data_IF_325896669935
#
_entry.id   IF_325896669935
#
_cell.length_a   1.000
_cell.length_b   1.000
_cell.length_c   1.000
_cell.angle_alpha   90.00
_cell.angle_beta   90.00
_cell.angle_gamma   90.00
#
_symmetry.space_group_name_H-M   'P 1'
#
loop_
_entity.id
_entity.type
_entity.pdbx_description
1 polymer ?
#
# COMPACT_ATOMS: atom_id res chain seq x y z
N UNK A 1 -23.34 28.65 8.17
CA UNK A 1 -22.08 29.44 8.81
C UNK A 1 -20.53 28.12 8.93
N UNK A 2 -20.21 28.11 7.89
CA UNK A 2 -19.52 26.88 7.22
C UNK A 2 -17.46 27.92 7.89
N UNK A 3 -17.35 27.39 8.70
CA UNK A 3 -15.80 28.16 9.36
C UNK A 3 -15.03 26.76 8.49
N UNK A 4 -14.07 28.28 7.43
CA UNK A 4 -13.04 27.60 7.12
C UNK A 4 -11.97 27.26 7.67
N UNK A 5 -12.14 25.76 7.88
CA UNK A 5 -10.36 25.63 8.38
C UNK A 5 -9.73 25.90 7.40
N UNK A 6 -8.67 26.86 7.48
CA UNK A 6 -7.86 26.67 6.49
C UNK A 6 -6.56 26.49 7.51
N UNK A 7 -6.28 25.79 7.59
CA UNK A 7 -4.88 24.74 7.66
C UNK A 7 -4.01 25.74 7.47
N UNK A 8 -3.87 26.85 7.89
CA UNK A 8 -2.49 27.22 8.38
C UNK A 8 -1.33 26.59 7.15
N UNK A 9 -0.15 27.06 6.29
CA UNK A 9 0.56 26.79 6.02
C UNK A 9 1.48 26.22 7.11
N UNK A 10 2.48 25.07 7.16
CA UNK A 10 3.43 24.64 8.09
C UNK A 10 4.06 26.66 8.29
N UNK A 11 4.00 26.77 9.62
CA UNK A 11 4.26 28.25 10.05
C UNK A 11 5.67 28.41 9.42
N UNK A 12 6.11 29.51 8.80
CA UNK A 12 7.84 29.39 8.00
C UNK A 12 8.27 30.24 8.86
N UNK A 13 8.52 29.67 9.82
CA UNK A 13 9.27 30.21 11.40
C UNK A 13 10.55 29.63 11.26
N UNK A 14 11.31 28.92 10.27
CA UNK A 14 12.06 28.51 9.98
C UNK A 14 13.29 30.38 9.65
N UNK A 15 14.67 30.33 10.13
CA UNK A 15 15.41 31.32 9.79
C UNK A 15 15.58 31.56 8.27
N UNK A 16 15.94 32.90 8.01
CA UNK A 16 15.74 33.02 6.45
C UNK A 16 17.20 32.22 5.88
N UNK A 17 16.72 31.83 4.86
CA UNK A 17 17.71 30.43 3.81
C UNK A 17 18.99 31.84 3.80
N UNK A 18 20.32 31.40 4.15
CA UNK A 18 21.56 31.97 3.78
C UNK A 18 21.32 31.39 1.86
N UNK A 19 22.71 32.57 1.53
CA UNK A 19 23.06 32.27 0.00
C UNK A 19 23.74 31.32 0.07
N UNK A 20 23.16 30.08 -0.34
CA UNK A 20 24.24 28.38 -0.61
C UNK A 20 24.63 29.02 -1.90
N UNK A 21 26.22 28.82 -1.47
CA UNK A 21 27.04 28.54 -2.85
C UNK A 21 27.72 26.89 -2.66
N UNK A 22 28.16 26.10 -3.62
CA UNK A 22 28.10 24.81 -3.75
C UNK A 22 29.43 24.53 -5.00
N UNK A 23 30.44 23.42 -4.38
CA UNK A 23 31.54 22.94 -5.21
C UNK A 23 31.89 21.53 -4.92
N UNK A 24 32.14 21.32 -6.52
CA UNK A 24 32.30 19.98 -6.69
C UNK A 24 33.99 19.39 -6.94
N UNK A 25 33.83 18.87 -5.34
CA UNK A 25 35.62 18.71 -5.06
C UNK A 25 35.52 17.22 -4.33
N UNK A 26 36.81 16.37 -4.48
CA UNK A 26 36.70 15.65 -3.01
C UNK A 26 37.01 15.43 -2.02
N UNK A 27 36.66 15.12 -1.25
CA UNK A 27 36.57 14.72 0.22
C UNK A 27 38.12 15.61 0.38
N UNK A 28 38.23 16.24 1.55
CA UNK A 28 39.03 16.97 2.07
C UNK A 28 39.19 16.36 3.63
N UNK A 29 40.56 16.30 3.44
CA UNK A 29 40.99 16.20 5.37
C UNK A 29 40.40 17.21 6.09
N UNK A 30 39.82 17.32 7.21
CA UNK A 30 40.06 18.33 8.38
C UNK A 30 40.71 19.25 8.13
N UNK A 31 41.93 19.07 8.46
CA UNK A 31 43.19 19.89 8.31
C UNK A 31 43.34 21.08 7.18
N UNK A 32 42.82 20.15 5.86
CA UNK A 32 42.66 21.05 4.71
C UNK A 32 41.14 22.16 4.63
N UNK A 33 40.26 21.88 5.16
CA UNK A 33 39.41 22.56 5.03
C UNK A 33 39.30 24.08 5.11
N UNK A 34 40.38 25.16 5.40
CA UNK A 34 40.52 26.17 5.16
C UNK A 34 40.67 26.77 4.07
N UNK A 35 41.99 25.63 3.64
CA UNK A 35 41.85 25.88 2.25
C UNK A 35 40.97 25.89 1.32
N UNK A 36 40.14 25.26 1.46
CA UNK A 36 38.74 24.58 0.53
C UNK A 36 38.31 25.58 0.84
N UNK A 37 38.09 27.28 1.60
CA UNK A 37 37.16 27.96 1.58
C UNK A 37 37.97 29.60 0.74
N UNK A 38 39.16 29.29 0.57
CA UNK A 38 39.75 29.90 -0.31
C UNK A 38 40.14 29.56 -1.83
N UNK A 39 39.20 28.37 -1.77
CA UNK A 39 39.44 27.41 -3.57
C UNK A 39 38.52 28.45 -4.64
N UNK A 40 38.96 28.81 -5.52
CA UNK A 40 38.07 29.14 -6.50
C UNK A 40 37.38 28.19 -7.38
N UNK A 41 36.08 28.66 -7.39
CA UNK A 41 35.22 28.12 -8.18
C UNK A 41 34.13 27.82 -7.43
N UNK A 42 33.32 28.27 -6.32
CA UNK A 42 32.51 28.01 -5.82
C UNK A 42 31.03 28.67 -6.71
N UNK A 43 29.76 28.00 -6.67
CA UNK A 43 28.94 28.57 -8.13
C UNK A 43 27.94 29.05 -6.75
N UNK A 44 26.98 29.70 -6.87
CA UNK A 44 25.76 30.03 -6.35
C UNK A 44 24.78 29.16 -7.18
N UNK A 45 23.97 28.39 -5.96
CA UNK A 45 22.99 27.74 -6.08
C UNK A 45 21.65 28.87 -6.51
N UNK A 46 20.74 28.23 -7.97
CA UNK A 46 20.17 28.87 -8.39
C UNK A 46 18.69 28.46 -7.69
N UNK A 47 18.40 27.35 -7.10
CA UNK A 47 17.61 26.81 -6.59
C UNK A 47 17.49 26.69 -4.89
N UNK A 48 16.60 26.61 -3.99
CA UNK A 48 16.47 26.64 -2.71
C UNK A 48 16.48 25.29 -2.52
N UNK A 49 16.79 24.35 -3.00
CA UNK A 49 17.03 23.05 -2.69
C UNK A 49 17.92 22.46 -3.84
N UNK A 50 19.28 21.92 -3.27
CA UNK A 50 20.25 21.45 -4.46
C UNK A 50 19.60 19.79 -4.75
N UNK A 51 20.05 19.62 -5.50
CA UNK A 51 19.52 18.54 -6.45
C UNK A 51 19.63 18.29 -7.93
N UNK A 52 20.98 17.55 -7.66
CA UNK A 52 21.76 16.55 -8.66
C UNK A 52 21.57 15.42 -9.32
N UNK A 53 20.46 15.10 -8.52
CA UNK A 53 19.75 13.42 -8.83
C UNK A 53 20.59 12.61 -8.69
N UNK A 54 21.07 11.24 -9.60
CA UNK A 54 21.91 10.00 -9.07
C UNK A 54 22.97 10.29 -9.52
N UNK A 55 24.24 10.89 -8.65
CA UNK A 55 25.18 11.51 -8.88
C UNK A 55 26.06 10.66 -7.74
N UNK A 56 27.38 10.46 -8.18
CA UNK A 56 28.40 9.54 -6.99
C UNK A 56 29.78 10.78 -6.75
N UNK A 57 29.54 11.76 -7.24
CA UNK A 57 30.32 12.67 -6.68
C UNK A 57 30.03 13.56 -5.72
N UNK A 58 31.37 14.04 -4.94
CA UNK A 58 31.57 14.62 -3.52
C UNK A 58 31.27 15.88 -3.93
N UNK A 59 30.20 16.92 -3.35
CA UNK A 59 30.02 17.94 -3.20
C UNK A 59 29.81 18.87 -1.63
N UNK A 60 30.75 20.04 -1.58
CA UNK A 60 30.80 20.81 -0.75
C UNK A 60 29.76 22.37 -0.73
N UNK A 61 29.12 22.08 0.16
CA UNK A 61 28.16 23.45 0.70
C UNK A 61 28.39 24.74 1.58
N UNK A 62 28.68 25.54 1.07
CA UNK A 62 28.87 27.27 1.93
C UNK A 62 28.00 27.91 2.13
N UNK A 63 27.77 28.29 3.52
CA UNK A 63 26.80 28.75 3.64
C UNK A 63 26.80 30.64 4.76
N UNK A 64 27.02 31.57 4.32
CA UNK A 64 27.25 32.15 5.45
C UNK A 64 25.89 32.41 6.35
N UNK A 65 26.48 32.70 7.48
CA UNK A 65 25.33 32.76 8.43
C UNK A 65 24.85 34.40 8.95
N UNK A 66 23.53 34.70 9.03
CA UNK A 66 23.95 35.70 9.82
C UNK A 66 23.54 36.42 11.32
N UNK A 67 24.09 37.54 11.58
CA UNK A 67 24.77 37.69 12.56
C UNK A 67 23.60 37.35 13.51
N UNK A 68 22.74 36.42 14.14
CA UNK A 68 21.99 36.16 15.03
C UNK A 68 22.57 35.01 16.13
N UNK A 69 22.23 35.58 17.31
CA UNK A 69 22.49 34.67 18.81
C UNK A 69 21.92 33.62 19.16
N UNK A 70 22.04 32.31 19.83
CA UNK A 70 21.53 31.58 20.10
C UNK A 70 21.87 30.25 19.66
N UNK A 71 20.70 29.13 20.16
CA UNK A 71 20.74 27.88 19.72
C UNK A 71 19.57 27.58 18.76
N UNK A 72 20.56 26.79 17.65
CA UNK A 72 20.18 26.87 15.60
C UNK A 72 20.36 25.23 16.02
N UNK A 73 19.03 24.81 14.77
CA UNK A 73 19.59 23.69 14.12
C UNK A 73 19.66 23.64 12.89
N UNK A 74 20.37 22.72 12.09
CA UNK A 74 20.69 22.78 10.77
C UNK A 74 19.54 21.59 10.71
N UNK A 75 18.94 21.34 9.90
CA UNK A 75 18.15 20.34 8.88
C UNK A 75 18.58 20.15 8.14
N UNK A 76 18.58 18.47 7.41
CA UNK A 76 18.92 18.25 6.23
C UNK A 76 17.81 17.29 6.14
N UNK A 77 16.03 17.33 5.76
CA UNK A 77 15.75 16.39 5.79
C UNK A 77 15.04 15.45 4.81
N UNK A 78 16.21 14.97 4.29
CA UNK A 78 16.36 13.69 3.45
C UNK A 78 17.19 12.57 3.64
N UNK A 79 17.31 11.45 4.51
CA UNK A 79 17.54 10.74 5.25
C UNK A 79 18.67 9.92 5.18
N UNK A 80 18.76 9.32 3.13
CA UNK A 80 19.03 8.51 2.61
C UNK A 80 20.86 9.35 1.81
N UNK A 81 21.42 10.24 2.62
CA UNK A 81 22.81 10.54 2.69
C UNK A 81 23.66 9.67 3.14
N UNK A 82 24.35 8.97 2.36
CA UNK A 82 25.40 8.01 2.88
C UNK A 82 26.51 8.75 3.98
N UNK A 83 27.04 10.02 3.43
CA UNK A 83 28.22 10.59 4.15
C UNK A 83 27.29 11.95 4.74
N UNK A 84 27.81 12.78 5.32
CA UNK A 84 27.37 14.21 5.56
C UNK A 84 28.20 14.67 6.77
N UNK A 85 28.61 15.54 6.12
CA UNK A 85 29.75 16.32 6.80
C UNK A 85 29.58 17.82 6.97
N UNK A 86 29.03 18.13 8.65
CA UNK A 86 28.80 19.42 8.92
C UNK A 86 30.03 20.23 10.06
N UNK A 87 30.16 21.37 9.16
CA UNK A 87 31.23 22.45 9.83
C UNK A 87 30.95 23.37 10.20
N UNK A 88 30.86 23.95 11.89
CA UNK A 88 31.15 25.54 12.15
C UNK A 88 31.90 25.93 11.64
N UNK A 89 32.66 26.89 11.23
CA UNK A 89 33.46 28.16 11.18
C UNK A 89 33.30 29.44 11.64
N UNK A 90 33.44 30.10 12.53
CA UNK A 90 33.72 30.83 13.06
C UNK A 90 35.60 31.95 13.01
N UNK A 91 35.00 33.06 12.22
CA UNK A 91 36.41 33.78 12.10
C UNK A 91 37.53 32.96 11.17
N UNK A 92 37.14 32.23 10.29
CA UNK A 92 38.06 31.44 9.82
C UNK A 92 38.57 30.25 9.72
N UNK A 93 37.90 30.09 11.27
CA UNK A 93 38.42 28.69 11.96
C UNK A 93 37.40 27.83 12.14
N UNK A 94 37.60 26.30 12.21
CA UNK A 94 36.37 25.29 12.59
C UNK A 94 36.39 25.17 13.99
N UNK A 95 35.25 24.85 14.50
CA UNK A 95 35.01 25.41 15.76
C UNK A 95 33.96 24.30 16.49
N UNK A 96 33.36 23.71 15.17
CA UNK A 96 32.24 22.34 15.69
C UNK A 96 32.75 21.33 14.71
N UNK A 97 32.73 19.94 14.49
CA UNK A 97 32.62 19.03 13.47
C UNK A 97 31.14 18.27 13.57
N UNK A 98 30.48 17.88 12.83
CA UNK A 98 29.91 16.66 12.86
C UNK A 98 29.94 15.98 11.48
N UNK A 99 30.39 14.47 11.97
CA UNK A 99 30.03 13.61 10.55
C UNK A 99 28.92 12.51 10.89
N UNK A 100 28.06 12.64 10.24
CA UNK A 100 26.96 11.87 10.17
C UNK A 100 26.45 10.95 8.85
N UNK A 101 25.15 10.27 8.98
CA UNK A 101 25.07 9.76 7.45
C UNK A 101 24.53 8.43 7.68
N UNK A 102 23.67 7.82 6.41
CA UNK A 102 22.65 6.49 6.99
C UNK A 102 23.87 5.15 6.52
N UNK A 103 25.33 5.64 6.16
CA UNK A 103 26.00 4.60 5.97
C UNK A 103 26.93 4.37 7.58
N UNK A 104 26.78 5.15 8.38
CA UNK A 104 27.11 5.58 9.47
C UNK A 104 25.59 4.96 10.56
N UNK A 105 26.08 4.42 11.93
CA UNK A 105 25.42 3.52 13.08
C UNK A 105 24.15 5.35 13.48
N UNK A 106 23.16 4.78 13.41
CA UNK A 106 22.09 6.00 13.56
C UNK A 106 22.04 6.47 15.01
N UNK A 107 23.16 5.92 16.05
CA UNK A 107 23.09 6.28 17.38
C UNK A 107 24.24 7.44 17.37
N UNK A 108 24.99 7.31 16.05
CA UNK A 108 25.58 8.59 16.06
C UNK A 108 25.45 9.85 15.47
N UNK A 109 24.39 10.09 15.19
CA UNK A 109 23.14 11.42 14.75
C UNK A 109 23.22 12.39 16.03
N UNK A 110 23.55 13.59 16.08
CA UNK A 110 23.02 14.20 17.42
C UNK A 110 22.00 14.61 17.93
N UNK A 111 21.21 14.56 17.16
CA UNK A 111 19.45 14.80 17.74
C UNK A 111 18.90 13.02 16.86
N UNK A 112 18.54 12.39 17.53
CA UNK A 112 17.75 10.67 17.66
C UNK A 112 16.45 11.14 16.50
N UNK A 113 16.52 11.36 15.45
CA UNK A 113 15.73 11.74 14.52
C UNK A 113 15.91 11.52 12.86
N UNK A 114 14.98 10.80 11.82
CA UNK A 114 15.12 9.98 10.57
C UNK A 114 16.12 11.24 9.70
N UNK A 115 15.58 12.36 9.78
CA UNK A 115 16.22 13.98 9.53
C UNK A 115 17.56 14.06 10.21
N UNK A 116 18.50 14.30 9.26
CA UNK A 116 19.96 15.17 10.17
C UNK A 116 19.75 16.29 10.68
N UNK A 117 19.70 16.22 12.17
CA UNK A 117 19.30 17.73 13.02
C UNK A 117 20.86 17.73 13.31
N UNK A 118 21.30 18.93 12.97
CA UNK A 118 22.62 18.81 13.49
C UNK A 118 22.60 20.48 14.63
N UNK A 119 22.36 20.14 15.77
CA UNK A 119 22.50 21.85 16.65
C UNK A 119 23.63 22.57 17.12
N UNK A 120 23.97 24.09 16.45
CA UNK A 120 24.51 24.87 16.41
C UNK A 120 24.37 26.00 17.45
N UNK A 121 25.16 26.34 18.04
CA UNK A 121 25.21 27.85 18.61
C UNK A 121 26.30 28.93 18.10
N UNK A 122 25.80 30.15 17.67
CA UNK A 122 26.32 31.48 17.22
C UNK A 122 26.04 32.52 18.20
N UNK A 123 27.56 33.50 18.41
CA UNK A 123 27.37 34.26 19.41
C UNK A 123 27.27 35.66 18.62
N UNK A 124 26.53 36.94 19.13
CA UNK A 124 26.66 38.14 18.48
C UNK A 124 28.17 38.86 18.33
N UNK A 125 28.46 39.00 16.78
CA UNK A 125 29.46 39.99 16.58
C UNK A 125 30.82 39.37 15.95
N UNK A 126 30.34 37.89 15.73
CA UNK A 126 31.22 36.78 15.43
C UNK A 126 30.86 36.37 13.87
N UNK A 127 31.31 36.16 12.73
CA UNK A 127 31.28 35.98 11.43
C UNK A 127 30.88 34.30 11.60
N UNK A 128 30.28 33.55 11.23
CA UNK A 128 29.72 32.33 11.29
C UNK A 128 29.64 31.96 9.74
N UNK A 129 30.14 30.91 9.24
CA UNK A 129 29.94 29.98 8.23
C UNK A 129 29.52 28.40 8.29
N UNK A 130 28.74 28.17 7.75
CA UNK A 130 28.51 26.44 7.50
C UNK A 130 29.15 26.20 6.61
N UNK A 131 29.65 24.54 6.61
CA UNK A 131 30.39 24.33 5.55
C UNK A 131 29.67 22.68 5.93
N UNK A 132 29.12 22.39 4.75
CA UNK A 132 28.67 21.13 4.34
C UNK A 132 29.23 20.40 2.99
N UNK A 133 30.01 19.39 3.60
CA UNK A 133 30.56 17.60 2.99
C UNK A 133 29.24 16.69 2.56
N UNK A 134 28.63 16.69 1.26
CA UNK A 134 27.96 15.69 1.27
C UNK A 134 28.32 14.40 -0.05
N UNK A 135 28.46 13.49 0.13
CA UNK A 135 28.75 12.11 -0.50
C UNK A 135 27.68 11.29 -0.73
N UNK A 136 27.15 11.03 -1.61
CA UNK A 136 26.22 10.00 -1.91
C UNK A 136 25.74 8.78 -2.82
N UNK A 137 25.78 7.37 -2.72
CA UNK A 137 25.76 6.31 -4.02
C UNK A 137 24.34 6.63 -4.70
N UNK A 138 23.36 7.18 -3.79
CA UNK A 138 21.79 7.56 -3.88
C UNK A 138 21.50 8.64 -4.73
N UNK A 139 20.19 9.49 -4.81
CA UNK A 139 19.63 10.52 -5.38
C UNK A 139 20.62 11.85 -4.26
N UNK A 140 20.91 12.96 -5.03
CA UNK A 140 21.92 13.64 -4.50
C UNK A 140 20.82 14.72 -4.46
N UNK A 141 20.01 14.71 -3.31
CA UNK A 141 19.00 15.96 -3.17
C UNK A 141 19.22 16.09 -1.15
N UNK A 142 19.26 17.59 -1.14
CA UNK A 142 19.80 18.28 0.47
C UNK A 142 18.94 19.06 0.46
N UNK A 143 17.47 19.15 0.78
CA UNK A 143 16.80 20.11 1.52
C UNK A 143 16.96 20.76 3.00
N UNK A 144 18.17 22.25 2.80
CA UNK A 144 19.01 22.34 4.43
C UNK A 144 17.45 23.19 4.61
N UNK A 145 17.12 23.51 5.82
CA UNK A 145 16.86 24.53 6.27
C UNK A 145 17.09 24.69 8.27
N UNK A 146 17.00 26.56 8.01
CA UNK A 146 17.54 26.60 9.60
C UNK A 146 16.67 27.01 10.25
N UNK A 147 17.00 26.17 11.55
CA UNK A 147 15.79 26.34 12.72
C UNK A 147 15.67 27.22 13.91
N UNK A 148 15.72 27.82 14.50
CA UNK A 148 15.20 27.80 15.96
C UNK A 148 14.85 26.77 16.71
N UNK A 149 15.49 26.17 17.60
CA UNK A 149 15.24 25.06 18.08
C UNK A 149 13.92 25.10 18.85
N UNK A 150 13.27 25.65 19.60
CA UNK A 150 11.94 25.66 19.32
C UNK A 150 10.99 25.65 18.68
N UNK A 151 11.27 26.72 17.64
CA UNK A 151 10.57 26.49 16.44
C UNK A 151 10.70 25.28 15.65
N UNK A 152 11.71 24.33 15.37
CA UNK A 152 12.29 23.35 15.16
C UNK A 152 11.12 22.11 15.71
N UNK A 153 10.54 22.20 16.93
CA UNK A 153 10.18 21.02 17.99
C UNK A 153 8.76 21.06 17.57
N UNK A 154 8.53 22.29 17.55
CA UNK A 154 6.46 22.30 16.92
C UNK A 154 6.34 21.55 15.78
N UNK A 155 7.48 22.13 14.73
CA UNK A 155 7.24 21.60 13.32
C UNK A 155 7.45 20.11 13.63
N UNK A 156 8.38 19.65 14.13
CA UNK A 156 8.42 17.94 14.33
C UNK A 156 7.34 17.56 14.43
N UNK A 157 6.44 17.97 16.06
CA UNK A 157 5.96 17.52 16.75
C UNK A 157 4.45 17.42 15.87
N UNK A 158 4.36 18.69 14.90
CA UNK A 158 2.66 18.86 13.52
C UNK A 158 3.45 17.38 13.01
N UNK A 159 5.00 17.41 12.02
CA UNK A 159 4.51 16.44 11.31
C UNK A 159 4.48 14.92 11.34
N UNK A 160 5.08 14.60 13.15
CA UNK A 160 5.24 13.03 13.47
C UNK A 160 3.73 12.50 13.88
N UNK A 161 2.80 13.98 13.98
CA UNK A 161 1.54 13.91 14.51
C UNK A 161 0.50 13.34 13.18
N UNK A 162 0.81 13.46 12.20
CA UNK A 162 0.54 13.79 10.72
C UNK A 162 0.85 12.25 10.46
N UNK A 163 2.42 11.84 10.45
CA UNK A 163 3.30 10.29 9.95
C UNK A 163 2.79 9.63 10.51
N UNK A 164 2.38 9.64 12.36
CA UNK A 164 1.31 8.35 12.91
C UNK A 164 0.12 8.42 12.34
N UNK A 165 -1.09 9.39 12.29
CA UNK A 165 -1.99 9.57 11.58
C UNK A 165 -2.03 8.22 10.37
N UNK A 166 -1.29 8.36 9.89
CA UNK A 166 -1.15 7.99 8.52
C UNK A 166 -0.39 6.54 8.61
N UNK A 167 0.40 5.91 9.40
CA UNK A 167 0.22 5.08 9.73
C UNK A 167 -0.08 4.34 10.64
N UNK A 168 -1.25 4.36 11.57
CA UNK A 168 -1.89 4.15 12.16
C UNK A 168 -3.31 3.62 11.20
N UNK A 169 -3.55 4.73 10.38
CA UNK A 169 -4.34 4.36 8.77
C UNK A 169 -4.37 2.72 8.27
N UNK A 170 -3.05 2.45 7.90
CA UNK A 170 -2.64 1.93 7.35
C UNK A 170 -2.41 0.50 8.16
N UNK A 171 -1.88 0.19 9.40
CA UNK A 171 -1.79 -0.29 10.24
C UNK A 171 -3.29 -1.46 10.52
N UNK A 172 -4.31 -0.23 10.87
CA UNK A 172 -5.38 -0.96 11.23
C UNK A 172 -5.75 -1.43 10.28
N UNK A 173 -5.81 -1.03 8.48
CA UNK A 173 -6.02 -1.56 7.56
C UNK A 173 -5.46 -3.12 7.36
N UNK A 174 -3.88 -3.14 7.55
CA UNK A 174 -3.44 -4.57 7.62
C UNK A 174 -3.89 -5.63 8.77
N UNK A 175 -4.25 -5.19 9.66
CA UNK A 175 -4.81 -6.13 10.84
C UNK A 175 -6.46 -6.32 10.13
N UNK A 176 -7.31 -4.96 10.08
CA UNK A 176 -8.47 -5.41 10.01
C UNK A 176 -8.82 -6.88 8.41
N UNK A 177 -7.89 -6.31 7.38
CA UNK A 177 -8.12 -7.37 6.11
C UNK A 177 -7.24 -8.79 6.71
N UNK A 178 -6.59 -8.84 7.58
CA UNK A 178 -5.90 -9.84 8.54
C UNK A 178 -6.70 -10.77 8.96
N UNK A 179 -7.39 -10.39 9.73
CA UNK A 179 -8.54 -10.67 10.85
C UNK A 179 -9.64 -11.43 9.71
N UNK A 180 -9.73 -10.59 8.58
CA UNK A 180 -11.09 -11.16 7.60
C UNK A 180 -10.11 -12.24 6.55
N UNK A 181 -9.03 -12.05 6.23
CA UNK A 181 -8.19 -13.61 5.68
C UNK A 181 -8.31 -14.51 6.44
N UNK A 182 -7.82 -14.78 7.78
CA UNK A 182 -7.71 -16.03 8.90
C UNK A 182 -9.37 -16.45 8.93
N UNK A 183 -10.32 -15.51 8.92
CA UNK A 183 -11.82 -15.87 9.03
C UNK A 183 -12.47 -16.63 7.41
N UNK A 184 -11.48 -16.46 6.54
CA UNK A 184 -12.33 -17.07 5.31
C UNK A 184 -11.52 -17.82 4.37
N UNK A 185 -9.81 -17.18 4.46
CA UNK A 185 -9.08 -18.42 4.17
C UNK A 185 -8.90 -17.92 2.59
N UNK A 186 -9.40 -16.45 2.24
CA UNK A 186 -9.05 -16.08 0.59
C UNK A 186 -8.27 -15.25 0.53
N UNK A 187 -7.00 -16.13 -0.52
CA UNK A 187 -5.80 -14.99 -0.41
C UNK A 187 -5.75 -13.82 -0.84
N UNK A 188 -7.12 -13.35 -1.91
CA UNK A 188 -7.28 -11.96 -1.98
C UNK A 188 -7.30 -11.09 -0.84
N UNK A 189 -7.51 -11.29 0.23
CA UNK A 189 -7.19 -10.66 1.33
C UNK A 189 -6.11 -10.87 1.97
N UNK A 190 -5.08 -11.78 1.77
CA UNK A 190 -3.72 -12.14 1.98
C UNK A 190 -2.58 -11.29 1.21
N UNK A 191 -2.72 -11.16 0.14
CA UNK A 191 -2.27 -10.28 -1.36
C UNK A 191 -2.79 -8.95 -0.50
N UNK A 192 -3.65 -8.26 -0.23
CA UNK A 192 -4.14 -6.89 -0.27
C UNK A 192 -3.19 -6.29 1.24
N UNK A 193 -3.31 -7.58 2.28
CA UNK A 193 -2.12 -7.63 3.63
C UNK A 193 -0.64 -6.89 3.28
N UNK A 194 -0.25 -8.05 2.37
CA UNK A 194 1.07 -8.19 1.94
C UNK A 194 1.20 -6.34 0.89
N UNK A 195 0.51 -6.55 0.12
CA UNK A 195 0.43 -5.19 -0.60
C UNK A 195 0.38 -4.24 0.05
N UNK A 196 -0.08 -3.68 1.28
CA UNK A 196 -0.67 -2.39 2.07
C UNK A 196 1.24 -2.53 3.16
N UNK A 197 1.16 -4.07 3.74
CA UNK A 197 2.43 -4.10 4.27
C UNK A 197 3.65 -3.39 3.58
N UNK A 198 3.76 -3.58 2.07
CA UNK A 198 5.37 -3.51 1.45
C UNK A 198 5.21 -1.75 1.24
N UNK A 199 3.96 -1.44 0.90
CA UNK A 199 3.53 -0.20 0.82
C UNK A 199 3.92 0.87 2.26
N UNK A 200 3.09 0.65 3.13
CA UNK A 200 4.10 0.72 4.49
C UNK A 200 5.50 0.63 4.99
N UNK A 201 6.07 -0.46 4.31
CA UNK A 201 7.35 -0.84 4.93
C UNK A 201 8.25 0.10 3.99
N UNK A 202 8.20 0.43 2.87
CA UNK A 202 8.76 0.87 1.56
C UNK A 202 8.81 2.50 2.40
N UNK A 203 7.08 3.19 2.44
CA UNK A 203 7.30 4.68 3.23
C UNK A 203 8.14 4.97 4.84
N UNK A 204 8.07 4.10 5.08
CA UNK A 204 8.95 3.72 6.84
C UNK A 204 10.39 4.07 6.61
N UNK A 205 10.78 2.93 5.44
CA UNK A 205 12.18 3.35 4.66
C UNK A 205 12.46 4.12 4.24
N UNK A 206 12.10 4.97 3.65
CA UNK A 206 12.34 6.51 2.74
C UNK A 206 12.11 7.17 3.60
N UNK A 207 11.62 7.44 4.92
CA UNK A 207 11.74 8.13 5.66
C UNK A 207 12.93 7.93 7.05
N UNK A 208 13.49 7.11 6.78
CA UNK A 208 14.35 6.51 7.65
C UNK A 208 13.95 5.79 8.85
N UNK A 209 12.83 5.68 9.21
CA UNK A 209 12.20 5.15 10.70
C UNK A 209 12.58 3.82 10.67
N UNK A 210 12.38 3.16 9.59
CA UNK A 210 13.02 1.97 9.48
C UNK A 210 14.37 1.60 10.49
N UNK A 211 15.34 2.59 9.96
CA UNK A 211 16.78 2.48 10.30
C UNK A 211 16.63 2.65 11.88
N UNK A 212 16.16 3.98 11.97
CA UNK A 212 15.93 4.19 13.46
C UNK A 212 14.97 3.11 14.69
N UNK A 213 14.15 2.51 13.91
CA UNK A 213 13.61 1.52 14.73
C UNK A 213 13.80 -0.01 15.01
N UNK A 214 14.80 -0.41 13.29
CA UNK A 214 14.78 -1.84 13.79
C UNK A 214 16.49 -2.37 13.47
N UNK A 215 16.98 -1.54 12.88
CA UNK A 215 18.39 -1.64 13.29
C UNK A 215 19.04 -0.69 12.63
N UNK A 216 18.74 0.27 14.40
CA UNK A 216 20.08 1.55 14.15
C UNK A 216 21.88 1.68 14.53
N UNK A 217 21.97 0.35 14.38
CA UNK A 217 23.48 -0.23 14.59
C UNK A 217 23.87 -0.85 13.37
N UNK A 218 23.09 -1.48 12.18
CA UNK A 218 23.18 -1.71 11.05
C UNK A 218 23.54 -0.79 9.91
N UNK A 219 24.25 0.30 9.69
CA UNK A 219 23.94 0.46 7.96
C UNK A 219 23.74 -0.22 7.04
N UNK A 220 24.49 -1.85 7.24
CA UNK A 220 24.31 -2.26 5.82
C UNK A 220 22.77 -3.42 5.62
N UNK A 221 22.53 -3.13 6.71
CA UNK A 221 21.17 -3.76 6.75
C UNK A 221 20.15 -2.91 6.23
N UNK A 222 20.25 -1.73 6.81
CA UNK A 222 19.38 -0.79 6.40
C UNK A 222 19.51 -0.20 4.53
N UNK A 223 20.53 -0.07 4.12
CA UNK A 223 20.86 -0.22 2.77
C UNK A 223 20.51 -1.41 1.92
N UNK A 224 20.64 -2.72 2.74
CA UNK A 224 20.13 -3.86 2.14
C UNK A 224 18.21 -3.33 2.33
N UNK A 225 17.44 -3.33 3.19
CA UNK A 225 15.89 -2.68 3.38
C UNK A 225 15.79 -1.75 1.99
N UNK A 226 16.61 -0.76 2.05
CA UNK A 226 15.83 0.33 0.78
C UNK A 226 16.41 -0.72 -1.01
N UNK A 227 17.08 -1.32 -0.48
CA UNK A 227 16.89 -2.40 -2.15
C UNK A 227 15.74 -3.11 -2.17
N UNK A 228 15.82 -3.65 -1.32
CA UNK A 228 14.00 -4.31 -0.95
C UNK A 228 13.17 -4.25 -0.76
N UNK A 229 12.66 -2.79 -0.36
CA UNK A 229 11.58 -2.56 -0.05
C UNK A 229 10.47 -2.17 -1.81
N UNK A 230 11.14 -1.26 -2.25
CA UNK A 230 11.00 -1.35 -3.75
C UNK A 230 10.25 -2.29 -4.70
N UNK A 231 11.16 -3.34 -4.97
CA UNK A 231 10.30 -4.05 -5.71
C UNK A 231 9.97 -5.26 -4.78
N UNK A 232 9.95 -4.97 -3.70
CA UNK A 232 8.74 -5.77 -2.80
C UNK A 232 7.60 -5.32 -3.24
N UNK A 233 7.24 -4.08 -2.53
CA UNK A 233 6.12 -3.18 -2.97
C UNK A 233 5.02 -3.36 -4.04
N UNK A 234 6.23 -3.60 -5.40
CA UNK A 234 5.73 -3.62 -6.49
C UNK A 234 5.38 -5.20 -6.83
N UNK A 235 6.35 -5.99 -6.17
CA UNK A 235 5.44 -7.54 -6.30
C UNK A 235 4.03 -8.54 -5.34
N UNK A 236 3.73 -7.82 -4.38
CA UNK A 236 2.74 -7.40 -3.76
C UNK A 236 1.29 -6.32 -4.38
N UNK A 237 1.85 -5.72 -4.97
CA UNK A 237 0.45 -4.99 -5.56
C UNK A 237 0.30 -5.67 -6.78
N UNK A 238 1.21 -5.84 -7.66
CA UNK A 238 0.80 -6.73 -8.85
C UNK A 238 -0.41 -8.41 -8.42
N UNK A 239 0.49 -8.82 -7.30
CA UNK A 239 -0.10 -10.00 -6.62
C UNK A 239 -1.33 -10.04 -6.41
N UNK A 240 -1.66 -8.83 -5.61
CA UNK A 240 -3.43 -8.25 -5.28
C UNK A 240 -4.08 -8.15 -6.60
N UNK A 241 -3.45 -6.61 -7.25
CA UNK A 241 -4.20 -6.44 -8.67
C UNK A 241 -4.42 -8.15 -9.36
N UNK A 242 -3.57 -8.71 -9.63
CA UNK A 242 -3.87 -9.82 -10.50
C UNK A 242 -5.24 -11.15 -9.67
N UNK A 243 -5.34 -10.78 -8.15
CA UNK A 243 -6.37 -11.38 -7.62
C UNK A 243 -7.22 -10.88 -7.29
N UNK A 244 -7.41 -9.52 -6.78
CA UNK A 244 -8.36 -8.77 -7.16
C UNK A 244 -9.51 -8.54 -8.10
N UNK A 245 -8.81 -8.38 -9.42
CA UNK A 245 -9.59 -8.24 -11.09
C UNK A 245 -9.76 -9.65 -11.23
N UNK A 246 -9.42 -10.95 -10.71
CA UNK A 246 -9.23 -12.19 -11.30
C UNK A 246 -8.93 -12.29 -12.36
N UNK A 247 -7.79 -12.17 -12.93
CA UNK A 247 -7.14 -11.75 -14.41
C UNK A 247 -6.88 -12.91 -14.89
N UNK A 248 -6.45 -14.20 -14.04
CA UNK A 248 -6.68 -15.51 -14.48
C UNK A 248 -7.51 -15.53 -15.58
N UNK A 249 -8.97 -15.44 -14.97
CA UNK A 249 -10.14 -16.19 -16.08
C UNK A 249 -10.74 -14.86 -16.62
N UNK A 250 -10.99 -13.72 -16.58
CA UNK A 250 -10.65 -12.62 -17.09
C UNK A 250 -10.26 -11.90 -18.54
N UNK A 251 -9.01 -11.98 -18.22
CA UNK A 251 -7.58 -11.22 -18.79
C UNK A 251 -6.46 -11.72 -19.31
N UNK A 252 -6.46 -13.40 -19.81
CA UNK A 252 -5.29 -14.19 -19.75
C UNK A 252 -3.55 -13.80 -20.10
N UNK A 253 -3.87 -13.01 -21.15
CA UNK A 253 -2.61 -11.91 -21.48
C UNK A 253 -2.28 -11.20 -20.77
N UNK A 254 -2.90 -10.10 -20.06
CA UNK A 254 -2.68 -8.99 -18.82
C UNK A 254 -2.17 -9.96 -18.06
N UNK A 255 -2.63 -11.42 -17.53
CA UNK A 255 -2.23 -12.46 -16.28
C UNK A 255 -0.90 -12.94 -16.63
N UNK A 256 -0.82 -13.02 -17.98
CA UNK A 256 0.71 -13.31 -18.63
C UNK A 256 1.92 -12.34 -17.88
N UNK A 257 1.16 -10.97 -18.78
CA UNK A 257 2.48 -9.64 -18.47
C UNK A 257 2.43 -9.71 -17.27
N UNK A 258 1.68 -9.73 -16.01
CA UNK A 258 1.80 -9.23 -14.64
C UNK A 258 2.47 -10.61 -14.08
N UNK A 259 3.05 -11.49 -14.70
CA UNK A 259 3.04 -12.83 -13.96
C UNK A 259 4.94 -12.80 -14.37
N UNK A 260 4.61 -12.04 -15.58
CA UNK A 260 6.55 -11.43 -15.81
C UNK A 260 6.99 -10.99 -15.19
N UNK A 261 6.63 -9.41 -15.02
CA UNK A 261 6.81 -8.74 -13.89
C UNK A 261 6.98 -9.01 -12.80
N UNK A 262 5.97 -9.72 -11.94
CA UNK A 262 6.15 -10.57 -10.66
C UNK A 262 7.12 -10.74 -10.75
N UNK A 263 8.01 -11.94 -11.57
CA UNK A 263 9.02 -12.87 -11.74
C UNK A 263 10.06 -11.95 -11.32
N UNK A 264 10.29 -10.40 -12.75
CA UNK A 264 11.52 -9.92 -12.60
C UNK A 264 11.74 -9.24 -11.40
N UNK A 265 10.84 -8.88 -10.50
CA UNK A 265 10.40 -8.38 -9.15
C UNK A 265 10.86 -9.25 -7.83
N UNK A 266 10.63 -10.31 -8.07
CA UNK A 266 11.69 -11.60 -7.67
C UNK A 266 13.05 -11.72 -7.94
N UNK A 267 13.44 -11.43 -8.88
CA UNK A 267 15.16 -11.24 -9.31
C UNK A 267 15.62 -10.10 -9.10
N UNK A 268 14.93 -8.69 -8.66
CA UNK A 268 15.23 -7.85 -8.37
C UNK A 268 15.73 -7.92 -6.91
N UNK A 269 14.66 -8.41 -6.33
CA UNK A 269 14.80 -8.77 -4.87
C UNK A 269 16.04 -9.28 -4.75
N UNK A 270 16.43 -11.13 -5.35
CA UNK A 270 17.54 -11.50 -5.16
C UNK A 270 18.58 -10.83 -5.59
N UNK A 271 18.95 -10.40 -6.67
CA UNK A 271 19.60 -9.66 -7.44
C UNK A 271 20.68 -8.15 -6.38
N UNK A 272 19.47 -7.78 -5.48
CA UNK A 272 20.16 -6.97 -4.49
C UNK A 272 21.45 -7.11 -3.30
N UNK A 273 21.80 -8.91 -3.67
CA UNK A 273 22.69 -9.73 -2.75
C UNK A 273 23.46 -9.72 -3.90
N UNK A 274 24.00 -9.58 -5.22
CA UNK A 274 24.90 -9.88 -5.90
C UNK A 274 25.24 -8.72 -6.49
N UNK A 275 24.17 -7.67 -7.04
CA UNK A 275 24.29 -6.67 -8.00
C UNK A 275 25.22 -5.05 -7.00
N UNK A 276 25.60 -4.39 -7.05
CA UNK A 276 26.34 -3.51 -6.79
C UNK A 276 25.05 -2.47 -6.71
N UNK A 277 24.99 -1.72 -5.68
CA UNK A 277 23.65 -0.84 -4.81
C UNK A 277 23.58 0.54 -6.04
N UNK A 278 24.37 1.13 -6.52
CA UNK A 278 23.62 1.76 -7.84
C UNK A 278 22.86 1.11 -8.77
N UNK A 279 23.22 0.23 -9.04
CA UNK A 279 22.46 -0.73 -10.34
C UNK A 279 21.53 -1.43 -10.28
N UNK A 280 21.53 -1.51 -8.52
CA UNK A 280 20.02 -2.39 -7.69
C UNK A 280 19.32 -1.38 -7.77
N UNK A 281 19.74 -0.03 -6.89
CA UNK A 281 18.78 0.58 -7.25
C UNK A 281 18.12 1.33 -8.13
N UNK A 282 18.74 1.46 -9.27
CA UNK A 282 18.15 1.88 -10.56
C UNK A 282 17.42 1.08 -11.29
N UNK A 283 17.63 -0.57 -11.24
CA UNK A 283 16.53 -1.35 -12.15
C UNK A 283 15.64 -1.42 -11.10
N UNK A 284 15.94 -1.25 -9.83
CA UNK A 284 14.65 -0.94 -8.85
C UNK A 284 13.35 0.02 -9.41
N UNK A 285 13.80 0.88 -9.65
CA UNK A 285 13.12 2.47 -9.77
C UNK A 285 12.52 2.11 -11.23
N UNK A 286 13.42 1.35 -12.02
CA UNK A 286 12.51 1.53 -13.32
C UNK A 286 11.55 0.22 -13.68
N UNK A 287 12.14 -0.31 -12.76
CA UNK A 287 10.94 -1.83 -12.08
C UNK A 287 9.74 -1.41 -11.69
N UNK A 288 9.62 -0.16 -10.72
CA UNK A 288 8.46 0.14 -10.08
C UNK A 288 7.67 1.35 -11.20
N UNK A 289 8.39 2.17 -11.46
CA UNK A 289 7.83 2.71 -12.60
C UNK A 289 7.24 1.45 -13.82
N UNK A 290 7.53 0.88 -14.20
CA UNK A 290 6.74 -0.32 -15.27
C UNK A 290 5.67 -0.74 -14.58
N UNK A 291 5.57 -1.24 -13.41
CA UNK A 291 5.10 -1.81 -12.52
C UNK A 291 3.58 -0.85 -12.78
N UNK A 292 4.17 0.18 -11.80
CA UNK A 292 3.03 1.18 -11.53
C UNK A 292 2.28 1.66 -12.81
N UNK A 293 3.16 1.86 -13.98
CA UNK A 293 2.29 2.26 -15.25
C UNK A 293 1.22 1.35 -15.64
N UNK A 294 1.79 -0.06 -15.47
CA UNK A 294 1.05 -1.83 -15.85
C UNK A 294 -0.07 -1.03 -15.03
N UNK A 295 0.19 -1.31 -13.51
CA UNK A 295 -1.20 -1.32 -12.51
C UNK A 295 -2.62 0.30 -13.02
N UNK A 296 -1.89 1.13 -12.93
CA UNK A 296 -2.71 2.19 -13.84
C UNK A 296 -3.57 1.93 -15.06
N UNK A 297 -3.00 1.22 -16.43
CA UNK A 297 -3.56 1.05 -17.18
C UNK A 297 -4.55 -0.05 -16.72
N UNK A 298 -4.39 -1.35 -16.13
CA UNK A 298 -5.14 -2.54 -16.24
C UNK A 298 -6.36 -2.04 -15.61
N UNK A 299 -6.69 -0.86 -14.55
CA UNK A 299 -7.77 -0.94 -14.06
C UNK A 299 -8.75 -0.66 -14.87
N UNK A 300 -8.61 1.17 -16.09
CA UNK A 300 -9.55 1.37 -16.40
C UNK A 300 -9.68 -0.06 -17.87
N UNK A 301 -8.97 -0.48 -18.28
CA UNK A 301 -9.22 -1.52 -19.68
C UNK A 301 -10.26 -2.76 -18.69
N UNK A 302 -9.86 -2.95 -17.45
CA UNK A 302 -10.58 -4.05 -16.90
C UNK A 302 -12.00 -3.29 -16.67
N UNK A 303 -12.25 -1.50 -16.62
CA UNK A 303 -13.81 -1.50 -16.02
C UNK A 303 -14.66 -1.11 -17.59
N UNK A 304 -13.55 -1.08 -18.35
CA UNK A 304 -14.21 -1.15 -20.14
C UNK A 304 -14.57 -2.33 -20.33
N UNK A 305 -13.82 -3.23 -19.87
CA UNK A 305 -14.62 -4.74 -20.39
C UNK A 305 -15.86 -5.00 -19.37
N UNK A 306 -16.23 -4.23 -18.71
CA UNK A 306 -17.00 -4.24 -17.16
C UNK A 306 -16.84 -5.28 -16.21
N UNK A 307 -15.58 -5.30 -15.81
CA UNK A 307 -14.78 -6.00 -14.66
C UNK A 307 -16.18 -5.36 -13.31
N UNK A 308 -16.74 -5.85 -12.57
CA UNK A 308 -17.23 -5.44 -11.35
C UNK A 308 -16.80 -4.64 -10.40
N UNK A 309 -15.41 -5.52 -10.57
CA UNK A 309 -14.33 -4.54 -9.39
C UNK A 309 -13.40 -3.70 -10.19
N UNK A 310 -13.34 -3.60 -11.21
CA UNK A 310 -12.45 -2.64 -12.34
C UNK A 310 -12.51 -0.82 -11.45
N UNK A 311 -14.10 -0.72 -11.31
CA UNK A 311 -14.30 0.60 -11.14
C UNK A 311 -13.61 1.20 -9.76
N UNK A 312 -13.87 0.65 -8.70
CA UNK A 312 -13.32 0.39 -7.42
C UNK A 312 -11.72 0.71 -7.67
N UNK A 313 -11.44 -0.19 -7.90
CA UNK A 313 -9.99 -0.54 -8.14
C UNK A 313 -9.32 0.62 -8.93
N UNK A 314 -9.82 1.29 -9.93
CA UNK A 314 -9.20 2.35 -11.11
C UNK A 314 -9.18 3.62 -9.84
N UNK A 315 -10.53 4.15 -9.34
CA UNK A 315 -10.24 4.91 -8.27
C UNK A 315 -9.57 5.10 -7.38
N UNK A 316 -9.36 4.46 -6.52
CA UNK A 316 -8.34 4.19 -5.67
C UNK A 316 -6.93 4.53 -6.43
N UNK A 317 -5.93 3.42 -7.11
CA UNK A 317 -5.21 3.43 -7.42
C UNK A 317 -5.05 4.54 -8.48
N UNK A 318 -5.86 5.51 -9.09
CA UNK A 318 -5.72 6.83 -9.78
C UNK A 318 -5.99 7.48 -8.28
N UNK A 319 -6.34 7.85 -7.72
CA UNK A 319 -5.98 8.89 -6.51
C UNK A 319 -4.26 8.62 -5.79
N UNK A 320 -3.66 7.16 -5.58
CA UNK A 320 -2.34 6.86 -5.33
C UNK A 320 -1.56 7.45 -6.47
N UNK A 321 -1.92 7.77 -8.07
CA UNK A 321 -1.10 8.09 -8.65
C UNK A 321 -1.23 9.05 -8.86
N UNK A 322 -2.24 10.07 -8.92
CA UNK A 322 -2.68 11.37 -8.71
C UNK A 322 -1.83 11.86 -7.38
N UNK A 323 -1.56 11.71 -6.30
CA UNK A 323 -1.06 11.60 -5.20
C UNK A 323 0.51 11.41 -5.37
N UNK A 324 1.08 11.05 -6.02
CA UNK A 324 2.57 10.33 -5.99
C UNK A 324 3.13 11.88 -7.00
N UNK A 325 2.23 11.74 -8.47
CA UNK A 325 2.60 12.93 -9.24
C UNK A 325 2.62 13.98 -8.43
N UNK A 326 1.53 14.51 -7.40
CA UNK A 326 1.94 15.69 -7.42
C UNK A 326 3.13 16.37 -6.48
N UNK A 327 3.52 15.06 -5.47
CA UNK A 327 4.64 14.69 -4.86
C UNK A 327 5.99 14.79 -5.75
N UNK A 328 5.47 14.30 -6.90
CA UNK A 328 7.06 13.91 -7.26
C UNK A 328 6.81 15.10 -8.54
N UNK A 329 6.39 15.86 -8.88
CA UNK A 329 6.20 16.91 -9.57
C UNK A 329 6.85 18.27 -8.77
N UNK A 330 6.36 18.22 -7.31
CA UNK A 330 7.24 19.07 -6.03
C UNK A 330 8.58 19.57 -5.78
N UNK A 331 8.89 17.65 -5.74
CA UNK A 331 10.12 17.82 -5.71
C UNK A 331 11.09 17.99 -7.46
N UNK A 332 10.51 17.97 -8.02
CA UNK A 332 11.66 18.52 -9.50
C UNK A 332 11.35 20.02 -9.83
N UNK A 333 10.79 20.45 -8.64
CA UNK A 333 10.21 21.91 -8.27
C UNK A 333 9.43 22.49 -9.98
N UNK A 334 8.19 21.39 -10.13
CA UNK A 334 7.35 21.94 -11.39
C UNK A 334 6.14 22.47 -10.38
N UNK A 335 5.75 22.48 -9.21
CA UNK A 335 4.79 22.61 -8.60
C UNK A 335 5.35 23.39 -7.38
N UNK A 336 5.00 24.58 -6.62
CA UNK A 336 4.85 25.00 -5.50
C UNK A 336 4.89 24.35 -4.36
N UNK A 337 5.24 24.24 -3.09
CA UNK A 337 5.44 23.58 -2.10
C UNK A 337 4.40 24.43 -1.64
N UNK A 338 3.24 23.11 -0.97
CA UNK A 338 2.00 23.25 -0.13
C UNK A 338 1.73 21.89 0.67
N UNK A 339 1.19 22.25 1.30
CA UNK A 339 0.54 21.04 2.15
C UNK A 339 -0.08 19.64 0.79
N UNK A 340 -0.61 19.82 0.17
CA UNK A 340 -0.85 18.66 -0.86
C UNK A 340 -0.01 17.83 -1.60
N UNK A 341 0.85 19.22 -2.17
CA UNK A 341 2.02 18.85 -2.78
C UNK A 341 3.49 18.18 -2.20
N UNK A 342 3.14 18.31 -0.70
CA UNK A 342 3.99 17.41 0.57
C UNK A 342 3.83 16.06 0.69
N UNK A 343 2.43 16.19 0.70
CA UNK A 343 1.88 15.18 1.59
C UNK A 343 1.09 14.11 0.64
N UNK A 344 0.99 14.49 -0.75
CA UNK A 344 -0.02 14.16 -1.91
C UNK A 344 0.15 12.16 -2.23
N UNK A 345 1.04 11.80 -2.05
CA UNK A 345 1.21 10.75 -1.92
C UNK A 345 0.89 9.80 -0.75
N UNK A 346 1.23 10.30 0.44
CA UNK A 346 0.36 9.91 1.56
C UNK A 346 -1.00 9.79 2.15
N UNK A 347 -1.82 11.27 1.78
CA UNK A 347 -2.97 11.06 1.13
C UNK A 347 -3.69 10.21 0.32
N UNK A 348 -3.12 10.33 -0.83
CA UNK A 348 -3.28 9.24 -2.28
C UNK A 348 -3.37 7.56 -1.63
N UNK A 349 -2.14 7.30 -0.80
CA UNK A 349 -2.34 5.90 -0.54
C UNK A 349 -3.58 5.57 0.64
N UNK A 350 -3.40 6.33 1.54
CA UNK A 350 -4.69 6.16 2.71
C UNK A 350 -5.84 6.55 1.77
N UNK A 351 -6.36 6.64 1.39
CA UNK A 351 -7.54 6.88 0.65
C UNK A 351 -7.40 5.64 -0.62
N UNK A 352 -6.59 5.08 -1.24
CA UNK A 352 -6.87 4.02 -1.77
C UNK A 352 -6.61 2.61 -0.84
N UNK A 353 -6.06 2.62 0.37
CA UNK A 353 -6.20 1.68 1.11
C UNK A 353 -7.31 1.77 2.04
N UNK A 354 -8.27 2.96 2.49
CA UNK A 354 -9.74 2.81 2.90
C UNK A 354 -10.60 2.59 1.77
N UNK A 355 -10.12 2.77 0.40
CA UNK A 355 -11.46 2.37 -1.14
C UNK A 355 -11.42 1.44 -1.24
N UNK A 356 -10.04 0.44 -1.01
CA UNK A 356 -9.52 -0.82 -1.70
C UNK A 356 -10.69 -1.67 -0.52
N UNK A 357 -10.34 -1.26 0.74
CA UNK A 357 -10.55 -1.84 2.25
C UNK A 357 -12.16 -1.85 2.00
N UNK A 358 -12.77 -1.27 1.46
CA UNK A 358 -14.34 -0.93 0.71
C UNK A 358 -14.70 -1.78 -0.18
N UNK A 359 -14.27 -1.60 -1.16
CA UNK A 359 -14.49 -2.28 -2.10
C UNK A 359 -14.56 -3.71 -1.76
N UNK A 360 -13.44 -4.39 -0.95
CA UNK A 360 -13.26 -5.94 -0.29
C UNK A 360 -14.44 -6.28 0.07
N UNK A 361 -14.65 -5.38 0.97
CA UNK A 361 -15.86 -5.74 1.61
C UNK A 361 -17.00 -5.85 1.06
N UNK A 362 -17.83 -5.31 0.42
CA UNK A 362 -18.85 -5.06 -0.48
C UNK A 362 -18.65 -6.03 -1.64
N UNK A 363 -17.38 -6.61 -2.08
CA UNK A 363 -16.82 -8.17 -2.63
C UNK A 363 -17.34 -9.29 -2.01
N UNK A 364 -17.21 -9.05 -0.85
CA UNK A 364 -17.80 -10.30 0.31
C UNK A 364 -19.28 -10.11 0.48
N UNK A 365 -19.83 -9.12 0.60
CA UNK A 365 -21.00 -8.82 0.56
C UNK A 365 -21.78 -9.58 -0.28
N UNK A 366 -21.41 -9.10 -2.02
CA UNK A 366 -22.11 -9.55 -2.86
C UNK A 366 -22.07 -11.39 -3.08
N UNK A 367 -20.82 -11.71 -2.87
CA UNK A 367 -20.64 -13.22 -3.10
C UNK A 367 -21.30 -13.90 -1.75
N UNK A 368 -21.63 -13.58 -0.63
CA UNK A 368 -22.21 -14.19 0.04
C UNK A 368 -23.75 -14.35 -0.29
N UNK A 369 -24.32 -13.05 -0.48
CA UNK A 369 -25.79 -12.36 -1.16
C UNK A 369 -25.79 -13.73 -2.28
N UNK A 370 -24.78 -13.63 -3.13
CA UNK A 370 -25.29 -14.46 -4.28
C UNK A 370 -25.22 -16.12 -3.82
N UNK A 371 -24.30 -16.50 -3.14
CA UNK A 371 -24.01 -17.96 -2.46
C UNK A 371 -25.50 -18.13 -1.73
N UNK A 372 -26.08 -17.58 -0.79
CA UNK A 372 -27.39 -17.31 -0.25
C UNK A 372 -29.11 -17.80 -1.51
N UNK A 373 -28.44 -17.10 -2.44
CA UNK A 373 -29.37 -17.07 -3.71
C UNK A 373 -29.39 -18.05 -3.96
N UNK A 374 -28.35 -18.56 -4.26
CA UNK A 374 -28.17 -20.13 -5.37
C UNK A 374 -28.39 -21.32 -4.20
N UNK A 375 -28.11 -21.71 -3.07
CA UNK A 375 -28.68 -22.14 -2.29
C UNK A 375 -30.18 -22.17 -1.78
N UNK A 376 -30.57 -21.45 -1.76
CA UNK A 376 -32.53 -21.07 -1.85
C UNK A 376 -32.96 -21.69 -2.90
N UNK A 377 -32.38 -21.04 -4.22
CA UNK A 377 -32.83 -21.56 -5.42
C UNK A 377 -32.51 -23.73 -5.43
N UNK A 378 -31.13 -24.17 -4.94
CA UNK A 378 -31.64 -24.99 -4.72
C UNK A 378 -32.18 -26.08 -4.03
N UNK A 379 -32.91 -25.58 -2.93
CA UNK A 379 -34.10 -25.55 -1.93
C UNK A 379 -34.69 -26.00 -2.53
N UNK A 380 -35.22 -24.63 -3.09
CA UNK A 380 -36.75 -24.73 -3.91
C UNK A 380 -36.67 -25.78 -5.12
N UNK A 381 -35.72 -26.40 -5.81
CA UNK A 381 -35.71 -27.37 -6.77
C UNK A 381 -35.70 -28.27 -6.11
N UNK A 382 -35.39 -28.73 -5.10
CA UNK A 382 -35.62 -29.90 -4.75
C UNK A 382 -37.16 -30.23 -3.83
N UNK A 383 -37.58 -29.27 -3.31
CA UNK A 383 -39.06 -29.59 -2.87
C UNK A 383 -39.90 -29.68 -3.76
N UNK A 384 -39.49 -28.83 -5.10
CA UNK A 384 -39.96 -29.35 -6.40
C UNK A 384 -40.49 -30.71 -6.51
N UNK A 385 -38.74 -31.42 -6.72
CA UNK A 385 -38.74 -32.23 -7.52
C UNK A 385 -39.62 -33.25 -6.23
N UNK A 386 -39.24 -33.66 -4.84
CA UNK A 386 -39.65 -34.21 -4.16
C UNK A 386 -41.49 -34.03 -4.56
N UNK A 387 -42.14 -32.65 -4.28
CA UNK A 387 -43.39 -32.77 -4.57
C UNK A 387 -44.13 -33.52 -5.75
N UNK A 388 -43.05 -33.53 -6.92
CA UNK A 388 -43.45 -33.95 -8.29
C UNK A 388 -43.66 -35.81 -7.91
N UNK A 389 -42.26 -36.17 -7.31
CA UNK A 389 -42.63 -37.31 -6.91
C UNK A 389 -43.36 -38.08 -5.93
N UNK A 390 -43.91 -37.42 -4.91
CA UNK A 390 -44.91 -37.15 -4.50
C UNK A 390 -46.14 -37.53 -5.17
N UNK A 391 -46.56 -36.57 -6.58
CA UNK A 391 -47.59 -37.05 -7.03
C UNK A 391 -47.75 -37.98 -7.57
N UNK A 392 -46.40 -38.00 -8.33
CA UNK A 392 -46.43 -39.36 -9.45
C UNK A 392 -46.44 -40.67 -8.92
N UNK A 393 -46.48 -40.73 -6.82
CA UNK A 393 -46.50 -41.66 -6.52
C UNK A 393 -47.72 -42.04 -6.37
N UNK A 394 -48.25 -40.52 -6.09
CA UNK A 394 -49.92 -40.62 -5.43
C UNK A 394 -51.18 -40.63 -6.85
N UNK A 395 -50.20 -40.60 -7.91
CA UNK A 395 -51.40 -40.87 -9.10
C UNK A 395 -50.87 -42.86 -9.62
N UNK A 396 -49.78 -43.16 -9.35
CA UNK A 396 -49.65 -44.51 -9.36
C UNK A 396 -50.24 -45.79 -8.35
N UNK A 397 -50.37 -44.92 -7.38
CA UNK A 397 -51.30 -45.72 -6.32
C UNK A 397 -53.03 -45.71 -6.12
N UNK A 398 -53.67 -44.23 -6.57
CA UNK A 398 -54.42 -44.50 -6.82
C UNK A 398 -55.21 -43.69 -7.57
N UNK A 399 -56.72 -44.06 -8.03
CA UNK A 399 -57.37 -44.08 -9.62
C UNK A 399 -57.92 -42.58 -9.44
N UNK A 400 -57.18 -42.17 -10.67
CA UNK A 400 -57.85 -40.69 -10.90
C UNK A 400 -59.08 -40.15 -10.67
N UNK A 401 -60.18 -40.60 -11.26
CA UNK A 401 -61.92 -40.73 -10.89
C UNK A 401 -62.06 -41.14 -9.57
N UNK A 402 -61.94 -41.67 -8.37
CA UNK A 402 -62.42 -41.87 -7.17
C UNK A 402 -61.33 -41.31 -6.14
N UNK A 403 -60.28 -41.44 -6.65
CA UNK A 403 -59.11 -40.89 -5.62
C UNK A 403 -58.76 -41.99 -4.34
N UNK A 404 -60.03 -43.40 -5.02
CA UNK A 404 -59.87 -44.58 -4.16
C UNK A 404 -58.75 -45.06 -4.32
N UNK A 405 -57.50 -46.18 -3.26
CA UNK A 405 -56.38 -46.56 -4.27
C UNK A 405 -56.92 -47.71 -4.83
N UNK A 406 -55.94 -47.79 -6.15
CA UNK A 406 -55.92 -48.67 -7.25
C UNK A 406 -55.67 -49.70 -6.97
N UNK A 407 -55.64 -50.62 -8.03
CA UNK A 407 -55.41 -52.17 -7.92
C UNK A 407 -53.98 -52.31 -7.55
N UNK A 408 -52.71 -51.58 -7.85
CA UNK A 408 -51.51 -51.71 -7.90
C UNK A 408 -51.31 -51.51 -6.15
N UNK A 409 -51.91 -50.52 -5.48
CA UNK A 409 -51.47 -50.06 -4.44
C UNK A 409 -52.76 -51.57 -2.96
N UNK A 410 -53.19 -52.35 -4.16
CA UNK A 410 -54.39 -52.75 -2.92
C UNK A 410 -52.92 -53.99 -2.85
N UNK A 411 -52.41 -54.22 -4.62
CA UNK A 411 -51.39 -55.66 -4.21
C UNK A 411 -50.34 -55.79 -3.52
N UNK A 412 -49.92 -54.33 -3.65
CA UNK A 412 -48.98 -54.04 -2.41
C UNK A 412 -48.88 -54.13 -0.79
N UNK A 413 -50.20 -53.40 -0.53
CA UNK A 413 -50.58 -53.98 0.66
C UNK A 413 -51.00 -54.95 1.37
N UNK A 414 -51.21 -55.98 0.18
CA UNK A 414 -51.80 -57.28 0.20
C UNK A 414 -50.63 -58.29 0.84
N UNK A 415 -49.12 -58.13 0.07
CA UNK A 415 -48.04 -58.61 -0.09
C UNK A 415 -47.39 -58.09 0.75
N UNK A 416 -47.21 -56.54 1.52
CA UNK A 416 -46.81 -56.38 2.30
C UNK A 416 -47.13 -57.11 4.06
N UNK A 417 -48.60 -57.42 4.23
CA UNK A 417 -49.72 -57.82 5.28
C UNK A 417 -49.10 -59.30 5.12
N UNK A 418 -48.92 -60.05 3.73
CA UNK A 418 -48.19 -61.76 3.65
C UNK A 418 -47.02 -61.37 4.32
N UNK A 419 -46.21 -60.62 3.82
CA UNK A 419 -44.72 -60.57 3.96
C UNK A 419 -44.44 -60.48 5.72
N UNK A 420 -45.39 -60.03 6.28
CA UNK A 420 -45.42 -59.05 8.04
C UNK A 420 -46.10 -60.38 8.54
N UNK A 421 -47.45 -61.17 8.14
CA UNK A 421 -48.04 -61.74 9.34
C UNK A 421 -48.06 -63.11 8.42
N UNK A 422 -47.03 -63.58 8.21
CA UNK A 422 -47.54 -65.29 6.93
C UNK A 422 -48.25 -66.13 7.42
N UNK A 423 -48.43 -66.18 8.71
CA UNK A 423 -49.23 -67.45 9.23
C UNK A 423 -50.45 -67.11 9.12
N UNK A 424 -51.29 -65.77 9.35
CA UNK A 424 -52.56 -65.39 8.92
C UNK A 424 -52.88 -65.65 7.97
N UNK A 425 -54.76 -66.23 8.03
CA UNK A 425 -55.43 -66.09 6.70
C UNK A 425 -55.97 -65.26 6.51
N UNK A 426 -55.54 -65.06 5.17
CA UNK A 426 -56.61 -63.25 4.60
C UNK A 426 -57.72 -63.84 3.58
N UNK A 427 -58.73 -63.24 3.82
CA UNK A 427 -60.08 -63.08 2.37
C UNK A 427 -60.01 -61.85 2.02
N UNK A 428 -60.19 -62.07 0.65
CA UNK A 428 -60.58 -60.95 -0.31
C UNK A 428 -61.72 -60.93 -0.73
N UNK A 429 -62.71 -60.04 -0.18
CA UNK A 429 -63.84 -59.32 -1.00
C UNK A 429 -64.02 -59.08 -2.23
N UNK A 430 -64.07 -59.49 -3.43
CA UNK A 430 -64.49 -58.49 -4.41
C UNK A 430 -65.94 -57.95 -4.73
N UNK A 431 -66.31 -56.72 -4.65
CA UNK A 431 -67.50 -56.18 -5.14
C UNK A 431 -67.72 -55.76 -6.26
N UNK A 432 -68.23 -56.12 -7.28
CA UNK A 432 -68.53 -55.59 -8.53
C UNK A 432 -70.10 -55.18 -8.66
N UNK A 433 -70.40 -53.79 -9.03
CA UNK A 433 -71.96 -53.11 -9.27
C UNK A 433 -72.09 -53.20 -10.73
N UNK A 434 -73.28 -54.09 -10.85
CA UNK A 434 -73.84 -54.44 -12.42
C UNK A 434 -74.17 -52.98 -12.68
N UNK A 435 -74.51 -52.55 -14.03
CA UNK A 435 -75.32 -51.53 -14.59
C UNK A 435 -74.39 -49.95 -13.95
N UNK A 436 -73.37 -50.24 -13.71
CA UNK A 436 -73.24 -48.53 -13.02
C UNK A 436 -73.35 -47.43 -13.86
N UNK A 437 -73.13 -47.59 -15.38
CA UNK A 437 -73.44 -47.06 -16.81
C UNK A 437 -74.61 -46.21 -16.42
N UNK A 438 -76.27 -47.24 -16.49
CA UNK A 438 -77.22 -47.05 -16.32
C UNK A 438 -77.75 -46.07 -15.17
N UNK A 439 -76.98 -46.08 -14.09
CA UNK A 439 -77.25 -45.48 -12.36
C UNK A 439 -76.80 -44.41 -13.24
N UNK A 440 -75.35 -44.05 -13.73
CA UNK A 440 -74.76 -42.96 -13.69
C UNK A 440 -75.69 -41.82 -14.98
N UNK A 441 -76.23 -42.60 -15.56
CA UNK A 441 -76.83 -42.46 -17.32
C UNK A 441 -78.21 -41.02 -16.70
N UNK A 442 -78.78 -42.00 -15.58
CA UNK A 442 -80.16 -41.50 -15.19
C UNK A 442 -80.11 -40.78 -14.07
N UNK A 443 -79.01 -40.44 -13.17
CA UNK A 443 -78.86 -39.91 -11.76
C UNK A 443 -77.83 -38.26 -12.18
N UNK A 444 -77.48 -37.95 -13.45
CA UNK A 444 -76.47 -37.01 -13.78
C UNK A 444 -75.21 -37.31 -13.22
#
# INVERSE_FOLDING_TARGET
>A
MAASVQAAPPASSGLPQPAIAFLKAPAVGDDALTELLDRPGWQPLAEETPNFGYVTDHYWYRMPLDSGSGHQVLEISYPQLDYVGFYLVADGRIIQTVKTGDHLPFSERPLSHPSFLIPYTTELGVDYEILLSIQTSGAHQVPIRLWEQNALFDALTTEDRLHSLYYGILITTIFFNLFIFLALREATYLFYVLSTFGYLFLMATLRGVTFQVFWPDNPWLHNQTMLIAVPMAVLFALLFARSFLRLRDTAPRTNLLLQFVIGLSLLAILGTFVLEFNTSIKSSVALALSGFLLLFIIGPVQWLKRNPQAGYYTVAWGLLIIGTMLTASNKYGLLPTNWLTTYGMQVGSALEAILLTIALAKRLYNEREDRLQAREAELRAMAARRSAELRLMDQALHDPLTGLPNRTSFEMVINDLITRIPDHRYAIAVIHLNNLQAITKTLG
#
